data_IF_699994800428
#
_entry.id   IF_699994800428
#
_cell.length_a   1.000
_cell.length_b   1.000
_cell.length_c   1.000
_cell.angle_alpha   90.00
_cell.angle_beta   90.00
_cell.angle_gamma   90.00
#
_symmetry.space_group_name_H-M   'P 1'
#
loop_
_entity.id
_entity.type
_entity.pdbx_description
1 polymer ?
#
# COMPACT_ATOMS: atom_id res chain seq x y z
N UNK A 1 23.03 -12.74 -47.79
CA UNK A 1 22.27 -13.19 -46.97
C UNK A 1 22.10 -12.37 -45.85
N UNK A 2 21.73 -11.23 -46.39
CA UNK A 2 20.93 -9.75 -45.52
C UNK A 2 19.89 -10.57 -44.12
N UNK A 3 20.77 -10.65 -43.35
CA UNK A 3 20.19 -10.73 -41.50
C UNK A 3 19.41 -9.96 -41.41
N UNK A 4 18.07 -9.81 -41.38
CA UNK A 4 17.02 -8.70 -40.76
C UNK A 4 17.25 -8.88 -39.20
N UNK A 5 17.92 -8.23 -38.43
CA UNK A 5 17.47 -8.76 -37.11
C UNK A 5 16.20 -7.72 -36.78
N UNK A 6 15.53 -8.66 -36.59
CA UNK A 6 14.07 -7.68 -35.91
C UNK A 6 14.65 -7.14 -34.88
N UNK A 7 14.55 -5.91 -34.22
CA UNK A 7 14.50 -5.57 -32.93
C UNK A 7 13.22 -5.01 -32.63
N UNK A 8 12.53 -6.19 -32.47
CA UNK A 8 11.38 -5.96 -31.34
C UNK A 8 11.76 -5.11 -29.79
N UNK A 9 12.34 -4.27 -30.23
CA UNK A 9 12.50 -3.27 -29.21
C UNK A 9 10.52 -3.00 -28.79
N UNK A 10 10.36 -3.80 -27.63
CA UNK A 10 9.17 -3.89 -27.03
C UNK A 10 8.54 -1.98 -26.73
N UNK A 11 7.88 -1.84 -27.93
CA UNK A 11 7.70 -0.25 -27.76
C UNK A 11 5.55 -0.04 -27.50
N UNK A 12 5.62 -1.49 -26.59
CA UNK A 12 4.52 -1.91 -25.66
C UNK A 12 4.84 -1.37 -23.77
N UNK A 13 5.59 -1.28 -23.72
CA UNK A 13 6.27 -1.36 -22.38
C UNK A 13 5.70 -0.39 -21.41
N UNK A 14 4.88 0.41 -20.86
CA UNK A 14 4.65 1.31 -20.23
C UNK A 14 5.29 1.30 -18.58
N UNK A 15 6.47 1.85 -18.70
CA UNK A 15 7.68 2.06 -18.11
C UNK A 15 6.84 3.36 -16.94
N UNK A 16 6.51 2.91 -15.22
CA UNK A 16 6.66 3.77 -14.78
C UNK A 16 7.67 4.13 -13.66
N UNK A 17 8.02 5.60 -13.95
CA UNK A 17 9.26 6.57 -13.61
C UNK A 17 8.66 7.40 -12.65
N UNK A 18 7.43 7.65 -12.14
CA UNK A 18 6.88 8.78 -11.44
C UNK A 18 6.22 7.70 -10.35
N UNK A 19 6.07 8.72 -9.24
CA UNK A 19 5.16 8.38 -8.19
C UNK A 19 3.90 9.58 -8.24
N UNK A 20 2.66 8.83 -8.41
CA UNK A 20 1.69 9.95 -8.11
C UNK A 20 1.20 9.77 -6.39
N UNK A 21 1.56 11.23 -6.18
CA UNK A 21 1.24 11.87 -4.27
C UNK A 21 -0.22 10.97 -3.95
N UNK A 22 -0.78 10.53 -2.65
CA UNK A 22 -1.88 10.39 -1.95
C UNK A 22 -2.61 11.74 -2.21
N UNK A 23 -4.29 11.44 -2.38
CA UNK A 23 -5.17 12.75 -2.14
C UNK A 23 -5.42 12.67 -0.54
N UNK A 24 -5.87 14.00 -0.25
CA UNK A 24 -6.22 14.11 1.16
C UNK A 24 -7.01 13.55 1.59
N UNK A 25 -7.73 12.53 1.22
CA UNK A 25 -8.57 11.86 1.72
C UNK A 25 -7.59 10.45 1.98
N UNK A 26 -6.72 9.96 0.86
CA UNK A 26 -5.99 8.90 0.81
C UNK A 26 -5.21 9.23 2.06
N UNK A 27 -4.46 10.09 2.61
CA UNK A 27 -4.04 10.72 3.66
C UNK A 27 -4.57 10.61 4.71
N UNK A 28 -6.03 10.74 4.87
CA UNK A 28 -6.86 10.67 6.39
C UNK A 28 -6.49 8.95 6.44
N UNK A 29 -6.82 8.61 5.14
CA UNK A 29 -7.15 6.91 5.41
C UNK A 29 -5.29 6.05 5.79
N UNK A 30 -4.43 6.61 5.06
CA UNK A 30 -3.22 6.43 6.02
C UNK A 30 -3.11 6.72 7.32
N UNK A 31 -3.16 7.86 8.02
CA UNK A 31 -3.60 8.05 9.17
C UNK A 31 -3.99 7.55 10.09
N UNK A 32 -5.48 6.74 9.95
CA UNK A 32 -6.28 5.53 10.45
C UNK A 32 -5.15 4.21 10.33
N UNK A 33 -4.96 3.97 9.81
CA UNK A 33 -4.28 2.94 9.46
C UNK A 33 -2.84 2.73 10.52
N UNK A 34 -2.56 3.69 10.00
CA UNK A 34 -1.08 4.26 11.16
C UNK A 34 -1.70 4.09 12.28
N UNK A 35 -2.41 4.69 12.78
CA UNK A 35 -3.13 4.16 14.57
C UNK A 35 -3.48 2.88 14.43
N UNK A 36 -4.07 2.55 13.64
CA UNK A 36 -4.95 1.20 14.24
C UNK A 36 -3.45 0.08 14.49
N UNK A 37 -2.34 0.10 13.63
CA UNK A 37 -0.99 -0.59 13.64
C UNK A 37 -0.21 0.08 14.97
N UNK A 38 -0.16 1.13 15.06
CA UNK A 38 -0.18 1.76 16.58
C UNK A 38 -0.38 1.21 17.53
N UNK A 39 -1.85 0.96 17.83
CA UNK A 39 -2.76 0.50 18.82
C UNK A 39 -2.38 -0.72 18.64
N UNK A 40 -2.51 -1.76 17.95
CA UNK A 40 -2.13 -3.19 17.88
C UNK A 40 -0.51 -3.53 18.83
N UNK A 41 0.68 -2.41 17.87
CA UNK A 41 1.76 -2.43 18.60
C UNK A 41 1.92 -2.36 19.91
N UNK A 42 0.94 -0.93 20.55
CA UNK A 42 1.23 -0.25 21.70
C UNK A 42 -0.24 -1.44 22.27
N UNK A 43 -0.61 -2.30 22.37
CA UNK A 43 -1.79 -3.16 23.25
C UNK A 43 -1.01 -4.43 24.19
N UNK A 44 0.21 -4.48 24.18
CA UNK A 44 0.87 -4.78 25.06
C UNK A 44 1.56 -4.66 26.35
N UNK A 45 1.41 -3.00 26.00
CA UNK A 45 1.05 -1.87 27.18
C UNK A 45 0.18 -1.28 27.67
N UNK A 46 -1.22 -1.58 27.46
CA UNK A 46 -2.07 -1.17 27.89
C UNK A 46 -2.75 -2.35 29.27
N UNK A 47 -2.43 -2.35 29.97
CA UNK A 47 -2.25 -3.01 31.32
C UNK A 47 -3.37 -2.35 32.00
N UNK A 48 -4.43 -3.27 32.54
CA UNK A 48 -5.61 -2.92 33.48
C UNK A 48 -5.44 -2.04 34.76
N UNK A 49 -6.11 -0.65 34.75
CA UNK A 49 -6.13 0.31 35.65
C UNK A 49 -4.83 1.67 35.01
N UNK A 50 -4.52 1.47 34.22
CA UNK A 50 -4.13 2.22 33.15
C UNK A 50 -4.89 3.90 32.78
N UNK A 51 -4.14 4.78 32.34
CA UNK A 51 -5.28 5.68 32.09
C UNK A 51 -5.77 5.29 30.19
N UNK A 52 -5.14 4.70 29.75
CA UNK A 52 -5.55 4.00 28.77
C UNK A 52 -6.41 3.35 28.76
N UNK A 53 -6.46 1.85 29.54
CA UNK A 53 -7.71 0.86 29.60
C UNK A 53 -8.79 1.90 30.45
N UNK A 54 -8.94 2.64 31.35
CA UNK A 54 -9.92 3.07 31.84
C UNK A 54 -10.76 4.38 30.96
N UNK A 55 -9.77 4.96 29.87
CA UNK A 55 -10.60 5.17 28.63
C UNK A 55 -11.07 4.77 27.88
N UNK A 56 -10.65 3.40 27.16
CA UNK A 56 -11.36 2.31 26.62
C UNK A 56 -12.41 1.73 27.03
N UNK A 57 -12.09 1.34 28.58
CA UNK A 57 -13.68 0.69 28.95
C UNK A 57 -14.46 1.87 29.19
N UNK A 58 -14.38 3.15 28.96
CA UNK A 58 -15.94 4.25 29.55
C UNK A 58 -16.08 4.50 27.63
N UNK A 59 -15.42 4.69 26.90
CA UNK A 59 -15.48 4.63 25.60
C UNK A 59 -15.65 3.78 24.68
N UNK A 60 -14.79 2.77 24.68
CA UNK A 60 -15.20 1.74 23.61
C UNK A 60 -16.42 0.62 23.83
N UNK A 61 -17.12 0.40 22.81
CA UNK A 61 -18.22 -0.66 22.61
C UNK A 61 -17.63 -2.11 23.30
N UNK A 62 -17.98 -2.53 24.42
CA UNK A 62 -17.20 -3.62 24.94
C UNK A 62 -15.99 -3.38 25.65
N UNK A 63 -15.83 -2.17 25.69
CA UNK A 63 -14.38 -1.89 27.22
C UNK A 63 -12.90 -2.09 26.27
N UNK A 64 -12.09 -2.22 27.21
CA UNK A 64 -10.58 -2.25 27.02
C UNK A 64 -10.69 -3.81 26.43
N UNK A 65 -11.15 -4.94 27.26
CA UNK A 65 -10.59 -6.03 26.63
C UNK A 65 -10.83 -6.78 25.35
N UNK A 66 -11.96 -6.25 24.85
CA UNK A 66 -12.73 -6.30 23.59
C UNK A 66 -11.68 -5.50 22.60
N UNK A 67 -11.40 -4.00 22.89
CA UNK A 67 -10.37 -3.62 21.93
C UNK A 67 -9.59 -4.24 22.21
N UNK A 68 -8.47 -4.58 22.82
CA UNK A 68 -6.89 -5.02 23.39
C UNK A 68 -7.51 -6.36 22.25
N UNK A 69 -8.51 -7.34 22.58
CA UNK A 69 -8.56 -8.50 21.62
C UNK A 69 -8.56 -8.06 20.08
N UNK A 70 -9.37 -6.87 19.69
CA UNK A 70 -9.61 -6.49 18.12
C UNK A 70 -8.04 -6.21 18.04
N UNK A 71 -7.30 -5.37 18.58
CA UNK A 71 -6.32 -5.09 18.48
C UNK A 71 -4.91 -6.00 18.23
N UNK A 72 -5.34 -7.06 19.21
CA UNK A 72 -4.05 -8.24 19.41
C UNK A 72 -4.78 -9.31 17.89
N UNK A 73 -5.74 -9.21 16.97
CA UNK A 73 -6.33 -10.53 16.42
C UNK A 73 -6.25 -9.72 15.30
N UNK A 74 -6.93 -8.54 15.15
CA UNK A 74 -7.18 -8.18 13.63
C UNK A 74 -5.70 -7.35 13.09
N UNK A 75 -5.20 -6.93 13.92
CA UNK A 75 -4.11 -6.21 13.50
C UNK A 75 -2.75 -6.82 13.01
N UNK A 76 -2.88 -8.33 13.16
CA UNK A 76 -1.98 -9.30 12.71
C UNK A 76 -1.99 -9.53 11.67
N UNK A 77 -3.37 -10.26 11.16
CA UNK A 77 -4.45 -10.50 10.53
C UNK A 77 -4.18 -9.36 9.16
N UNK A 78 -4.64 -8.32 9.39
CA UNK A 78 -4.67 -7.11 8.39
C UNK A 78 -3.08 -6.59 8.09
N UNK A 79 -2.27 -7.01 9.05
CA UNK A 79 -0.77 -6.77 8.51
C UNK A 79 -0.33 -7.60 7.71
N UNK A 80 -0.50 -9.30 7.75
CA UNK A 80 -0.78 -10.21 7.03
C UNK A 80 -1.23 -10.20 5.33
N UNK A 81 -2.80 -9.42 5.37
CA UNK A 81 -2.88 -8.82 4.05
C UNK A 81 -2.11 -8.50 3.42
N UNK A 82 -1.60 -7.21 4.40
CA UNK A 82 -0.94 -6.48 3.08
C UNK A 82 0.25 -6.73 2.99
N UNK A 83 0.57 -7.79 3.32
CA UNK A 83 2.35 -8.13 3.28
C UNK A 83 2.23 -8.89 2.21
N UNK A 84 0.93 -9.79 2.18
CA UNK A 84 0.61 -10.41 0.92
C UNK A 84 0.29 -9.47 -0.58
N UNK A 85 -0.64 -8.00 -0.20
CA UNK A 85 -0.93 -7.35 -0.92
C UNK A 85 0.52 -6.49 -1.69
N UNK A 86 1.50 -6.52 -0.51
CA UNK A 86 2.95 -5.82 -1.22
C UNK A 86 3.34 -6.71 -2.16
N UNK A 87 3.72 -8.15 -2.01
CA UNK A 87 3.97 -8.84 -2.29
C UNK A 87 3.45 -8.78 -4.05
N UNK A 88 2.43 -8.60 -4.21
CA UNK A 88 1.58 -9.37 -5.23
C UNK A 88 1.25 -8.00 -6.06
N UNK A 89 1.66 -6.53 -5.64
CA UNK A 89 2.05 -5.39 -6.41
C UNK A 89 3.21 -5.31 -6.96
N UNK A 90 4.40 -5.88 -6.13
CA UNK A 90 5.25 -5.76 -6.54
C UNK A 90 5.61 -6.95 -8.19
N UNK A 91 5.16 -7.94 -7.75
CA UNK A 91 5.06 -8.77 -9.25
C UNK A 91 4.33 -8.21 -10.39
N UNK A 92 3.09 -8.22 -10.00
CA UNK A 92 1.76 -7.66 -11.37
C UNK A 92 1.84 -6.86 -11.83
N UNK A 93 2.30 -5.26 -10.78
CA UNK A 93 2.90 -4.14 -11.38
C UNK A 93 3.99 -3.63 -11.55
N UNK A 94 4.72 -3.83 -10.26
CA UNK A 94 5.94 -2.75 -10.48
C UNK A 94 7.30 -4.08 -11.25
N UNK A 95 7.23 -4.78 -11.08
CA UNK A 95 8.60 -5.69 -12.62
C UNK A 95 7.61 -5.53 -13.66
N UNK A 96 6.16 -5.90 -13.49
CA UNK A 96 5.77 -5.57 -15.25
C UNK A 96 5.49 -4.27 -15.82
N UNK A 97 5.50 -3.17 -14.85
CA UNK A 97 5.88 -1.83 -15.68
C UNK A 97 7.33 -1.48 -15.86
N UNK A 98 8.15 -2.14 -15.49
CA UNK A 98 9.62 -1.90 -15.79
C UNK A 98 10.39 -1.38 -14.67
N UNK A 99 9.04 -1.33 -13.35
CA UNK A 99 10.06 -0.15 -11.85
C UNK A 99 11.38 -1.61 -11.73
N UNK A 100 12.22 -0.86 -11.50
CA UNK A 100 13.72 -1.84 -10.99
C UNK A 100 13.39 -1.71 -9.43
N UNK A 101 13.45 -3.02 -9.33
CA UNK A 101 13.46 -3.42 -7.68
C UNK A 101 14.21 -2.74 -6.63
N UNK A 102 14.04 -1.97 -5.73
CA UNK A 102 14.72 -1.02 -4.59
C UNK A 102 15.13 -0.08 -5.43
N UNK A 103 14.50 0.68 -5.79
CA UNK A 103 14.33 2.08 -6.60
C UNK A 103 14.14 2.96 -5.86
N UNK A 104 14.10 3.99 -5.75
CA UNK A 104 13.40 5.41 -4.49
C UNK A 104 12.10 5.06 -5.17
N UNK A 105 11.67 5.40 -6.34
CA UNK A 105 10.09 4.71 -7.29
C UNK A 105 9.75 3.79 -6.72
N UNK A 106 10.57 2.69 -6.81
CA UNK A 106 9.59 1.10 -5.64
C UNK A 106 9.37 1.66 -4.62
N UNK A 107 10.57 2.22 -3.86
CA UNK A 107 10.38 2.50 -2.74
C UNK A 107 8.71 2.97 -2.24
N UNK A 108 8.72 4.20 -2.77
CA UNK A 108 7.52 4.68 -2.55
C UNK A 108 6.21 4.32 -2.61
N UNK A 109 6.44 3.35 -3.68
CA UNK A 109 4.76 2.94 -4.13
C UNK A 109 4.59 1.87 -3.20
N UNK A 110 6.01 0.79 -3.15
CA UNK A 110 5.68 -0.26 -1.89
C UNK A 110 5.30 -0.11 -0.13
N UNK A 111 5.88 1.17 0.17
CA UNK A 111 5.68 1.78 1.46
C UNK A 111 4.45 2.43 1.21
N UNK A 112 3.92 2.89 0.25
CA UNK A 112 2.32 3.64 -0.18
C UNK A 112 1.27 2.34 0.03
N UNK A 113 1.74 0.82 -0.83
CA UNK A 113 0.76 0.09 -0.82
C UNK A 113 0.87 -0.99 0.27
N UNK A 114 2.03 -0.37 1.46
CA UNK A 114 2.19 -0.92 2.65
C UNK A 114 0.94 -0.46 4.01
N UNK A 115 0.77 0.65 3.51
CA UNK A 115 -0.11 1.69 4.57
C UNK A 115 -1.14 2.01 4.06
N UNK A 116 -1.25 1.89 2.88
CA UNK A 116 -2.99 2.09 1.81
C UNK A 116 -3.43 0.50 1.68
N UNK A 117 -2.92 -0.42 1.31
CA UNK A 117 -3.18 -1.72 0.44
C UNK A 117 -3.69 -1.25 -1.02
N UNK A 118 -4.92 -1.51 -1.33
CA UNK A 118 -5.79 -1.32 -2.48
C UNK A 118 -6.14 -0.39 -3.06
N UNK A 119 -5.81 0.79 -2.14
CA UNK A 119 -5.94 2.15 -2.89
C UNK A 119 -4.88 2.71 -3.69
N UNK A 120 -3.55 1.76 -2.99
CA UNK A 120 -2.31 2.06 -3.76
C UNK A 120 -2.26 1.45 -5.35
N UNK A 121 -3.03 -0.16 -5.35
CA UNK A 121 -3.39 -0.49 -6.99
C UNK A 121 -4.06 0.67 -7.57
N UNK A 122 -5.38 1.21 -7.26
CA UNK A 122 -6.31 1.64 -8.00
C UNK A 122 -5.57 2.77 -8.44
N UNK A 123 -4.50 3.68 -7.62
CA UNK A 123 -3.95 4.83 -8.06
C UNK A 123 -2.95 4.89 -8.81
N UNK A 124 -1.80 3.27 -8.96
CA UNK A 124 -0.56 3.09 -10.00
C UNK A 124 -1.87 2.87 -11.25
N UNK A 125 -2.78 1.77 -11.34
CA UNK A 125 -3.47 1.71 -12.65
C UNK A 125 -4.07 2.84 -13.26
N UNK A 126 -4.17 3.95 -12.58
CA UNK A 126 -4.74 5.18 -12.91
C UNK A 126 -3.45 6.04 -13.27
N UNK A 127 -2.36 6.02 -13.19
CA UNK A 127 -1.29 6.09 -14.11
C UNK A 127 -0.78 5.85 -14.95
N UNK A 128 -0.98 4.11 -14.70
CA UNK A 128 -0.96 3.40 -15.93
C UNK A 128 -1.96 3.70 -17.51
N UNK A 129 -2.86 3.59 -16.91
CA UNK A 129 -3.86 4.43 -18.06
C UNK A 129 -3.71 5.58 -18.38
N UNK A 130 -3.50 6.78 -17.56
CA UNK A 130 -3.13 7.84 -18.14
C UNK A 130 -1.73 7.76 -19.29
N UNK A 131 -0.92 7.18 -18.68
CA UNK A 131 0.45 7.16 -19.47
C UNK A 131 0.60 6.23 -20.76
N UNK A 132 -0.60 5.57 -20.84
CA UNK A 132 -1.32 4.93 -22.35
C UNK A 132 -1.81 5.80 -22.84
N UNK A 133 -2.62 6.33 -22.65
CA UNK A 133 -3.57 7.14 -23.52
C UNK A 133 -2.09 8.44 -24.02
N UNK A 134 -1.90 9.04 -22.86
CA UNK A 134 -0.61 10.11 -23.24
C UNK A 134 0.23 9.28 -25.01
N UNK A 135 0.72 8.44 -24.46
CA UNK A 135 1.07 7.61 -25.75
C UNK A 135 0.16 7.47 -27.43
N UNK A 136 -0.75 7.00 -26.83
CA UNK A 136 -1.35 6.84 -28.14
C UNK A 136 -1.82 8.20 -28.97
N UNK A 137 -2.24 9.44 -28.30
CA UNK A 137 -2.41 10.52 -28.42
C UNK A 137 -1.48 11.20 -29.06
N UNK A 138 -0.07 10.52 -29.32
CA UNK A 138 1.06 11.11 -29.28
C UNK A 138 1.67 10.31 -30.58
N UNK A 139 1.25 9.16 -30.91
CA UNK A 139 1.28 8.28 -32.11
C UNK A 139 0.42 8.50 -32.98
#
# INVERSE_FOLDING_TARGET
>A
MTSHRRNNVNTGAITITEYATPSALDWFAIGCMLALFGSGAASPWIIPGSQIWKLLTQYFPGGAERALWMARTLVPLLALVHAGEMVLFDQLRMRRHGVRRWSRVWWMWEISCAVEGIRAWKRIDRTIAQKKMEKQSKA
#
